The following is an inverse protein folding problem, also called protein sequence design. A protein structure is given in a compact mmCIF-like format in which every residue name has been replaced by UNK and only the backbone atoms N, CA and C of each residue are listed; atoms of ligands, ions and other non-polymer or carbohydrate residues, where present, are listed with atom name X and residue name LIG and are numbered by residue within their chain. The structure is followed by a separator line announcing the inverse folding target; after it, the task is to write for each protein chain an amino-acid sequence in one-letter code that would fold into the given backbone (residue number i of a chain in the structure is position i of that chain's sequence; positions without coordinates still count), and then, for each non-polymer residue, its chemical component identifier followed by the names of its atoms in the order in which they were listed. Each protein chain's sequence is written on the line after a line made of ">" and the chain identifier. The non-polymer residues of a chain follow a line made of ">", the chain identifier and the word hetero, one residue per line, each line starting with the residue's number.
data_IF_829888031784
#
_entry.id   IF_829888031784
#
_cell.length_a   1.000
_cell.length_b   1.000
_cell.length_c   1.000
_cell.angle_alpha   90.00
_cell.angle_beta   90.00
_cell.angle_gamma   90.00
#
_symmetry.space_group_name_H-M   'P 1'
#
loop_
_entity.id
_entity.type
_entity.pdbx_description
1 polymer ?
#
# COMPACT_ATOMS: atom_id res chain seq x y z
N UNK A 1 -20.03 -26.04 -14.92
CA UNK A 1 -19.25 -25.52 -13.94
C UNK A 1 -19.53 -24.47 -12.79
N UNK A 2 -19.39 -24.53 -11.64
CA UNK A 2 -20.00 -23.63 -10.69
C UNK A 2 -19.17 -22.75 -11.14
N UNK A 3 -20.15 -21.42 -10.86
CA UNK A 3 -19.60 -19.99 -11.36
C UNK A 3 -18.51 -19.53 -9.64
N UNK A 4 -18.77 -19.95 -8.69
CA UNK A 4 -18.41 -20.17 -7.43
C UNK A 4 -16.75 -20.27 -7.68
N UNK A 5 -16.01 -21.59 -8.37
CA UNK A 5 -14.98 -21.76 -8.72
C UNK A 5 -14.00 -20.75 -9.04
N UNK A 6 -14.56 -20.04 -10.30
CA UNK A 6 -14.28 -18.90 -11.07
C UNK A 6 -14.44 -17.52 -10.25
N UNK A 7 -15.22 -17.48 -9.49
CA UNK A 7 -15.26 -16.04 -8.39
C UNK A 7 -14.01 -16.52 -7.55
N UNK A 8 -14.13 -17.27 -7.27
CA UNK A 8 -12.68 -18.04 -5.47
C UNK A 8 -11.60 -17.84 -6.41
N UNK A 9 -11.26 -18.07 -7.77
CA UNK A 9 -10.11 -18.68 -8.71
C UNK A 9 -9.46 -17.01 -8.52
N UNK A 10 -10.45 -15.80 -9.30
CA UNK A 10 -9.95 -14.36 -9.25
C UNK A 10 -10.04 -13.71 -8.24
N UNK A 11 -10.55 -14.12 -6.88
CA UNK A 11 -9.83 -13.70 -5.49
C UNK A 11 -8.53 -14.14 -5.38
N UNK A 12 -8.27 -15.40 -5.67
CA UNK A 12 -6.87 -16.26 -5.16
C UNK A 12 -5.71 -15.68 -5.79
N UNK A 13 -5.97 -14.99 -6.98
CA UNK A 13 -5.07 -14.45 -8.13
C UNK A 13 -4.81 -13.56 -8.06
N UNK A 14 -5.98 -12.32 -7.21
CA UNK A 14 -5.64 -10.83 -6.94
C UNK A 14 -4.63 -11.23 -5.78
N UNK A 15 -4.93 -11.83 -4.08
CA UNK A 15 -4.08 -11.90 -3.15
C UNK A 15 -2.34 -12.48 -3.43
N UNK A 16 -2.58 -13.54 -4.55
CA UNK A 16 -0.91 -13.66 -4.98
C UNK A 16 -0.62 -12.87 -5.63
N UNK A 17 -0.89 -12.29 -6.11
CA UNK A 17 -0.29 -10.61 -7.22
C UNK A 17 -0.17 -9.65 -6.34
N UNK A 18 -0.84 -9.57 -4.99
CA UNK A 18 -1.09 -8.18 -3.68
C UNK A 18 0.79 -8.23 -3.26
N UNK A 19 1.25 -9.02 -2.85
CA UNK A 19 2.43 -8.86 -2.35
C UNK A 19 3.71 -8.16 -3.51
N UNK A 20 3.75 -8.76 -4.84
CA UNK A 20 4.44 -8.36 -5.90
C UNK A 20 4.21 -7.35 -5.97
N UNK A 21 2.84 -6.46 -5.64
CA UNK A 21 2.85 -5.32 -6.23
C UNK A 21 3.52 -4.34 -5.58
N UNK A 22 3.28 -4.38 -4.29
CA UNK A 22 4.10 -4.39 -3.02
C UNK A 22 5.11 -4.21 -3.14
N UNK A 23 6.04 -5.56 -3.53
CA UNK A 23 7.29 -5.10 -3.84
C UNK A 23 7.78 -4.34 -4.47
N UNK A 24 7.49 -3.89 -5.58
CA UNK A 24 7.87 -3.16 -6.46
C UNK A 24 8.02 -1.06 -5.94
N UNK A 25 7.02 -1.47 -4.34
CA UNK A 25 7.70 0.11 -3.45
C UNK A 25 8.55 -0.41 -3.03
N UNK A 26 9.33 -0.94 -3.23
CA UNK A 26 10.85 -1.51 -2.36
C UNK A 26 11.67 -0.30 -2.29
N UNK A 27 11.71 0.68 -2.91
CA UNK A 27 12.42 1.76 -3.08
C UNK A 27 12.17 2.92 -1.95
N UNK A 28 10.75 2.84 -1.95
CA UNK A 28 9.74 4.12 -1.48
C UNK A 28 10.22 3.27 0.33
N UNK A 29 9.69 2.00 0.72
CA UNK A 29 9.61 1.47 1.85
C UNK A 29 10.81 1.74 2.48
N UNK A 30 12.35 1.27 1.78
CA UNK A 30 13.37 1.50 2.30
C UNK A 30 14.10 3.19 2.43
N UNK A 31 13.52 3.99 2.04
CA UNK A 31 13.71 5.20 2.04
C UNK A 31 12.85 5.85 3.60
N UNK A 32 11.33 5.29 3.42
CA UNK A 32 10.61 5.23 4.91
C UNK A 32 11.43 4.96 6.11
N UNK A 33 11.60 3.37 5.80
CA UNK A 33 12.28 2.60 7.07
C UNK A 33 13.87 3.50 7.50
N UNK A 34 14.56 3.84 6.65
CA UNK A 34 15.72 4.30 6.82
C UNK A 34 15.62 5.42 7.78
N UNK A 35 14.57 6.48 7.97
CA UNK A 35 13.97 7.89 8.26
C UNK A 35 13.72 7.04 9.98
N UNK A 36 12.93 6.57 9.86
CA UNK A 36 12.11 5.76 11.13
C UNK A 36 13.42 5.34 11.93
N UNK A 37 14.69 4.45 11.40
CA UNK A 37 15.73 3.64 11.66
C UNK A 37 16.08 4.93 12.68
N UNK A 38 16.79 5.85 11.75
CA UNK A 38 17.58 7.00 12.13
C UNK A 38 17.06 7.90 13.50
N UNK A 39 15.56 8.16 13.02
CA UNK A 39 14.94 8.48 14.30
C UNK A 39 14.46 7.56 15.49
N UNK A 40 14.81 6.64 15.27
CA UNK A 40 14.86 5.90 16.82
C UNK A 40 15.95 5.41 17.06
N UNK A 41 17.05 5.79 16.64
CA UNK A 41 18.84 5.67 17.41
C UNK A 41 18.87 6.01 18.53
N UNK A 42 19.90 5.99 19.71
CA UNK A 42 20.10 6.22 20.44
C UNK A 42 19.84 7.50 21.06
N UNK A 43 19.18 7.85 21.74
CA UNK A 43 18.87 9.40 22.07
C UNK A 43 17.51 10.04 21.16
N UNK A 44 17.34 9.29 19.90
CA UNK A 44 16.37 10.38 18.84
C UNK A 44 15.16 9.48 19.71
N UNK A 45 14.19 10.76 18.91
CA UNK A 45 12.42 10.42 19.47
C UNK A 45 12.00 10.73 18.16
N UNK A 46 11.27 9.46 17.91
CA UNK A 46 10.76 9.57 16.70
C UNK A 46 8.77 10.08 16.99
N UNK A 47 9.16 11.13 16.28
CA UNK A 47 7.75 12.30 16.52
C UNK A 47 6.80 11.79 15.23
N UNK A 48 5.69 11.76 15.43
CA UNK A 48 4.85 12.06 14.38
C UNK A 48 4.91 13.12 13.57
N UNK A 49 4.92 12.80 12.02
CA UNK A 49 5.14 13.50 10.64
C UNK A 49 6.45 13.76 10.43
N UNK A 50 7.91 12.90 11.29
CA UNK A 50 8.61 13.60 11.19
C UNK A 50 9.70 12.68 10.04
N UNK A 51 8.97 11.51 9.52
CA UNK A 51 8.73 11.18 8.56
C UNK A 51 7.90 11.07 7.44
N UNK A 52 7.11 12.19 7.15
CA UNK A 52 5.71 12.45 6.88
C UNK A 52 6.33 12.27 5.13
N UNK A 53 6.89 12.96 4.57
CA UNK A 53 8.03 12.59 3.00
C UNK A 53 7.85 11.69 2.68
N UNK A 54 8.78 10.53 3.27
CA UNK A 54 8.71 9.14 2.68
C UNK A 54 7.96 8.54 2.92
N UNK A 55 6.83 8.83 4.01
CA UNK A 55 5.48 8.09 4.44
C UNK A 55 4.97 8.50 3.31
N UNK A 56 4.31 9.40 2.67
CA UNK A 56 3.90 10.18 1.67
C UNK A 56 4.34 9.20 0.13
N UNK A 57 5.24 9.29 0.03
CA UNK A 57 6.11 8.83 -1.31
C UNK A 57 5.82 7.42 -1.26
N UNK A 58 5.45 6.51 -0.26
CA UNK A 58 5.47 5.37 -0.01
C UNK A 58 3.77 4.92 -0.28
N UNK A 59 2.85 5.82 0.29
CA UNK A 59 1.59 5.42 0.22
C UNK A 59 1.16 5.88 -1.29
N UNK A 60 1.51 6.59 -1.95
CA UNK A 60 1.31 7.04 -3.30
C UNK A 60 1.84 6.46 -4.06
N UNK A 61 3.33 5.58 -3.86
CA UNK A 61 3.50 4.35 -4.42
C UNK A 61 2.14 2.93 -4.35
N UNK A 62 1.90 2.28 -3.34
CA UNK A 62 0.84 1.60 -3.01
C UNK A 62 -0.57 1.68 -3.56
N UNK A 63 -0.98 2.81 -3.34
CA UNK A 63 -1.71 3.65 -4.16
C UNK A 63 -2.05 3.39 -5.66
N UNK A 64 -0.88 3.10 -6.29
CA UNK A 64 -0.26 3.52 -7.68
C UNK A 64 -0.73 1.98 -8.08
N UNK A 65 0.39 1.13 -7.02
CA UNK A 65 0.37 -0.58 -7.73
C UNK A 65 -1.05 -0.82 -7.09
N UNK A 66 -1.59 -0.78 -6.47
CA UNK A 66 -2.82 -1.03 -5.98
C UNK A 66 -4.28 -0.79 -6.77
N UNK A 67 -4.20 0.45 -7.23
CA UNK A 67 -5.11 0.82 -8.07
C UNK A 67 -4.56 0.87 -9.31
N UNK A 68 -3.86 0.26 -9.95
CA UNK A 68 -3.52 -0.17 -11.62
C UNK A 68 -4.44 -1.56 -11.35
N UNK A 69 -5.75 -1.34 -11.57
CA UNK A 69 -6.37 -2.70 -12.00
C UNK A 69 -5.58 -2.70 -13.43
N UNK A 70 -5.96 -3.39 -14.75
CA UNK A 70 -5.54 -3.57 -16.38
C UNK A 70 -6.31 -3.22 -16.73
N UNK A 71 -7.61 -1.90 -16.58
CA UNK A 71 -8.26 -1.17 -17.61
C UNK A 71 -7.12 0.35 -16.41
N UNK A 72 -6.26 0.73 -17.33
CA UNK A 72 -5.57 2.11 -17.33
C UNK A 72 -6.71 3.39 -17.06
N UNK A 73 -7.80 3.29 -16.55
CA UNK A 73 -9.31 3.95 -16.23
C UNK A 73 -8.46 5.03 -14.74
N UNK A 74 -8.35 6.46 -14.77
CA UNK A 74 -7.74 6.76 -13.41
C UNK A 74 -9.43 6.88 -12.72
N UNK A 75 -9.27 6.73 -11.09
CA UNK A 75 -9.99 6.46 -10.40
C UNK A 75 -10.86 7.48 -10.46
N UNK A 76 -12.15 7.48 -10.31
CA UNK A 76 -13.03 9.27 -10.16
C UNK A 76 -12.77 9.40 -8.64
N UNK A 77 -12.78 10.78 -8.78
CA UNK A 77 -12.78 11.62 -7.36
C UNK A 77 -14.01 10.78 -6.85
N UNK A 78 -14.41 10.10 -5.89
CA UNK A 78 -15.34 9.68 -5.26
C UNK A 78 -15.52 7.58 -5.09
N UNK A 79 -14.52 7.35 -5.56
CA UNK A 79 -13.93 6.05 -5.54
C UNK A 79 -14.04 5.93 -4.04
N UNK A 80 -14.51 5.11 -3.24
CA UNK A 80 -14.69 4.52 -1.38
C UNK A 80 -13.05 4.52 -1.10
N UNK A 81 -12.28 5.40 -1.05
CA UNK A 81 -11.05 5.03 -0.28
C UNK A 81 -11.30 4.03 0.28
N UNK A 82 -10.13 3.42 0.56
CA UNK A 82 -10.03 2.07 1.07
C UNK A 82 -9.74 2.70 2.71
N UNK A 83 -11.52 2.36 3.02
CA UNK A 83 -11.39 3.26 4.86
C UNK A 83 -10.90 1.68 5.72
N UNK A 84 -9.43 1.95 5.56
CA UNK A 84 -9.37 1.15 6.79
C UNK A 84 -9.95 0.83 7.67
N UNK A 85 -10.78 -0.50 7.92
CA UNK A 85 -12.49 -0.38 8.98
C UNK A 85 -11.89 0.09 10.28
N UNK A 86 -12.03 0.80 10.70
CA UNK A 86 -12.31 1.50 12.00
C UNK A 86 -11.42 0.12 13.20
N UNK A 87 -11.41 -1.07 13.15
CA UNK A 87 -10.78 -2.55 13.72
C UNK A 87 -9.85 -2.07 13.87
N UNK A 88 -8.92 -1.33 13.03
CA UNK A 88 -7.02 -1.18 12.86
C UNK A 88 -6.95 0.25 13.46
N UNK A 89 -7.69 0.78 14.27
CA UNK A 89 -7.56 2.17 15.13
C UNK A 89 -7.01 1.66 16.38
#
# INVERSE_FOLDING_TARGET
>A
MSGNGAVWGRVRSRLRAFPERLAACGAEAAAYGRCVQASTAPGGRLRKDLCAQEFEALRRCFAAALLASPLGTPVPPGAPSCQLPSRWR
#
